data_IF_926083848891
#
_entry.id   IF_926083848891
#
_cell.length_a   1.000
_cell.length_b   1.000
_cell.length_c   1.000
_cell.angle_alpha   90.00
_cell.angle_beta   90.00
_cell.angle_gamma   90.00
#
_symmetry.space_group_name_H-M   'P 1'
#
loop_
_entity.id
_entity.type
_entity.pdbx_description
1 polymer ?
#
# COMPACT_ATOMS: atom_id res chain seq x y z
N UNK A 1 -34.47 -23.47 25.85
CA UNK A 1 -33.18 -22.76 26.89
C UNK A 1 -31.92 -22.99 26.73
N UNK A 2 -31.32 -22.46 26.24
CA UNK A 2 -29.59 -22.65 25.78
C UNK A 2 -29.52 -23.16 24.47
N UNK A 3 -28.93 -22.59 23.51
CA UNK A 3 -27.69 -21.89 22.84
C UNK A 3 -28.03 -20.83 22.66
N UNK A 4 -27.59 -19.54 23.58
CA UNK A 4 -26.95 -18.46 23.22
C UNK A 4 -25.75 -18.39 23.14
N UNK A 5 -25.49 -17.44 22.08
CA UNK A 5 -24.32 -17.13 21.84
C UNK A 5 -22.99 -17.68 20.96
N UNK A 6 -23.63 -18.16 19.99
CA UNK A 6 -22.24 -18.12 18.47
C UNK A 6 -22.08 -15.99 18.57
N UNK A 7 -21.35 -15.58 18.99
CA UNK A 7 -20.80 -14.32 19.02
C UNK A 7 -19.95 -14.50 17.86
N UNK A 8 -20.43 -13.84 16.68
CA UNK A 8 -19.40 -13.31 15.21
C UNK A 8 -18.70 -12.14 16.02
N UNK A 9 -17.32 -12.93 15.86
CA UNK A 9 -16.41 -11.94 15.94
C UNK A 9 -16.10 -11.12 14.72
N UNK A 10 -16.88 -10.50 14.31
CA UNK A 10 -16.29 -9.76 12.92
C UNK A 10 -15.37 -8.93 13.59
N UNK A 11 -14.03 -9.23 13.26
CA UNK A 11 -12.73 -8.94 13.07
C UNK A 11 -12.76 -7.87 12.26
N UNK A 12 -13.13 -6.74 12.41
CA UNK A 12 -12.72 -5.69 11.69
C UNK A 12 -11.64 -4.69 11.88
N UNK A 13 -10.94 -5.67 11.31
CA UNK A 13 -9.64 -4.55 10.90
C UNK A 13 -9.65 -3.73 10.15
N UNK A 14 -10.54 -2.68 10.17
CA UNK A 14 -10.52 -1.54 9.46
C UNK A 14 -8.88 -0.91 10.00
N UNK A 15 -8.06 -1.31 9.07
CA UNK A 15 -6.92 -0.71 8.97
C UNK A 15 -6.77 0.76 8.52
N UNK A 16 -6.57 1.61 9.46
CA UNK A 16 -6.75 2.75 8.86
C UNK A 16 -5.59 3.39 8.40
N UNK A 17 -5.62 3.21 6.92
CA UNK A 17 -4.27 3.89 6.37
C UNK A 17 -5.05 4.05 5.00
N UNK A 18 -4.78 5.30 4.84
CA UNK A 18 -4.97 6.47 3.35
C UNK A 18 -6.44 7.24 3.12
N UNK A 19 -6.50 7.80 4.77
CA UNK A 19 -8.03 8.79 4.15
C UNK A 19 -6.88 10.22 5.39
N UNK A 20 -6.00 10.56 4.51
CA UNK A 20 -5.70 12.02 4.88
C UNK A 20 -3.75 12.40 4.78
N UNK A 21 -3.32 11.32 3.90
CA UNK A 21 -1.38 11.21 3.68
C UNK A 21 -1.10 12.20 2.71
N UNK A 22 -0.28 12.70 2.85
CA UNK A 22 0.64 13.49 1.93
C UNK A 22 0.44 12.77 0.11
N UNK A 23 0.14 13.15 -1.02
CA UNK A 23 0.41 12.70 -2.05
C UNK A 23 1.76 12.77 -2.15
N UNK A 24 2.35 11.43 -2.85
CA UNK A 24 3.86 11.44 -2.70
C UNK A 24 4.09 11.70 -4.52
N UNK A 25 4.75 12.48 -5.24
CA UNK A 25 4.69 11.85 -6.77
C UNK A 25 5.84 10.93 -7.18
N UNK A 26 5.57 10.45 -8.06
CA UNK A 26 7.07 8.87 -8.41
C UNK A 26 7.92 9.46 -8.30
N UNK A 27 8.58 10.94 -8.62
CA UNK A 27 9.95 10.98 -8.49
C UNK A 27 10.39 11.06 -6.92
N UNK A 28 9.55 12.19 -6.46
CA UNK A 28 9.88 12.00 -4.97
C UNK A 28 10.17 10.55 -4.54
N UNK A 29 9.68 9.57 -4.42
CA UNK A 29 9.71 8.52 -4.47
C UNK A 29 10.52 7.64 -4.84
N UNK A 30 10.95 7.75 -5.88
CA UNK A 30 12.26 7.29 -6.13
C UNK A 30 13.54 8.06 -5.80
N UNK A 31 13.49 9.19 -5.46
CA UNK A 31 14.30 9.68 -4.58
C UNK A 31 15.05 9.12 -3.62
N UNK A 32 13.53 8.75 -2.47
CA UNK A 32 13.84 8.36 -1.24
C UNK A 32 13.16 6.96 -1.36
N UNK A 33 14.43 5.34 -1.40
CA UNK A 33 13.99 4.29 -1.37
C UNK A 33 13.34 3.99 -0.72
N UNK A 34 13.86 4.36 1.03
CA UNK A 34 13.41 4.16 2.36
C UNK A 34 11.95 4.10 2.76
N UNK A 35 11.52 5.49 2.49
CA UNK A 35 10.03 6.02 1.80
C UNK A 35 9.09 5.21 0.70
N UNK A 36 9.54 5.19 -0.30
CA UNK A 36 9.10 3.55 -1.50
C UNK A 36 8.76 2.50 -0.63
N UNK A 37 10.10 1.98 -0.01
CA UNK A 37 9.45 0.63 0.57
C UNK A 37 8.85 0.71 1.78
N UNK A 38 8.39 1.82 2.59
CA UNK A 38 7.49 1.99 3.50
C UNK A 38 5.90 2.03 2.40
N UNK A 39 5.74 2.76 1.61
CA UNK A 39 4.63 3.22 0.79
C UNK A 39 4.14 1.51 0.64
N UNK A 40 5.14 1.08 -0.35
CA UNK A 40 5.24 -0.17 -1.00
C UNK A 40 4.59 -1.17 -0.33
N UNK A 41 5.50 -1.93 1.10
CA UNK A 41 4.77 -2.62 2.45
C UNK A 41 2.68 -2.36 2.60
N UNK A 42 2.98 -1.12 3.14
CA UNK A 42 1.59 -0.61 3.29
C UNK A 42 0.35 -1.18 2.12
N UNK A 43 1.19 -0.78 0.82
CA UNK A 43 0.27 -1.11 0.00
C UNK A 43 -0.58 -2.68 -0.32
N UNK A 44 1.33 -3.44 0.13
CA UNK A 44 0.65 -4.87 -0.26
C UNK A 44 -0.08 -5.63 0.87
N UNK A 45 0.03 -4.42 2.13
CA UNK A 45 -0.81 -5.21 3.40
C UNK A 45 -2.39 -5.28 3.26
N UNK A 46 -2.49 -4.33 2.75
CA UNK A 46 -4.59 -4.24 2.02
C UNK A 46 -4.37 -3.50 0.53
N UNK A 47 -4.18 -4.80 -0.40
CA UNK A 47 -4.19 -4.66 -1.61
C UNK A 47 -5.53 -4.44 -2.65
N UNK A 48 -6.67 -4.77 -1.78
CA UNK A 48 -8.07 -4.86 -2.06
C UNK A 48 -8.16 -3.44 -2.04
N UNK A 49 -8.49 -2.48 -0.68
CA UNK A 49 -8.59 -1.40 -0.21
C UNK A 49 -7.36 -0.12 -1.23
N UNK A 50 -6.18 -0.36 -0.60
CA UNK A 50 -5.59 0.67 -1.41
C UNK A 50 -4.37 0.91 -2.45
N UNK A 51 -4.50 -0.68 -3.45
CA UNK A 51 -4.02 -0.59 -4.80
C UNK A 51 -4.45 1.28 -5.73
N UNK A 52 -5.84 1.65 -5.60
CA UNK A 52 -5.98 2.15 -6.17
C UNK A 52 -6.00 3.49 -5.85
N UNK A 53 -5.23 3.56 -4.26
CA UNK A 53 -4.80 4.84 -4.16
C UNK A 53 -3.92 6.02 -5.27
N UNK A 54 -3.41 7.13 -4.75
CA UNK A 54 -2.77 8.03 -5.85
C UNK A 54 -1.58 7.24 -4.91
N UNK A 55 -0.72 7.19 -3.74
CA UNK A 55 0.54 6.54 -3.26
C UNK A 55 0.74 5.50 -4.07
N UNK A 56 -0.12 4.44 -3.86
CA UNK A 56 0.13 2.79 -4.06
C UNK A 56 -0.06 3.11 -5.59
N UNK A 57 -0.13 3.76 -6.70
CA UNK A 57 -0.03 3.42 -7.95
C UNK A 57 1.16 4.20 -8.25
N UNK A 58 1.20 5.35 -7.37
CA UNK A 58 2.95 6.55 -7.62
C UNK A 58 4.01 5.47 -6.88
N UNK A 59 3.89 4.66 -6.00
CA UNK A 59 5.25 3.85 -5.78
C UNK A 59 5.19 2.38 -6.78
N UNK A 60 4.37 1.95 -7.37
CA UNK A 60 4.15 0.79 -8.30
C UNK A 60 4.95 1.46 -9.56
N UNK A 61 4.40 2.47 -10.12
CA UNK A 61 4.96 3.35 -11.00
C UNK A 61 7.05 3.45 -10.62
N UNK A 62 7.24 4.38 -9.63
CA UNK A 62 8.89 4.45 -8.82
C UNK A 62 9.49 3.29 -9.07
N UNK A 63 8.88 2.24 -8.54
CA UNK A 63 9.11 0.60 -8.32
C UNK A 63 9.69 0.22 -10.23
N UNK A 64 8.95 0.26 -10.57
CA UNK A 64 9.22 -0.26 -12.56
C UNK A 64 10.23 1.02 -12.80
N UNK A 65 10.33 2.42 -12.50
CA UNK A 65 11.20 3.26 -12.97
C UNK A 65 12.73 2.68 -12.93
N UNK A 66 12.60 2.67 -11.64
CA UNK A 66 13.76 2.23 -10.85
C UNK A 66 14.58 0.45 -11.34
N UNK A 67 13.83 -0.40 -11.59
CA UNK A 67 13.73 -1.26 -11.94
C UNK A 67 14.55 -1.49 -14.03
N UNK A 68 13.54 -0.47 -14.63
CA UNK A 68 14.44 -0.28 -15.57
C UNK A 68 15.24 0.39 -15.57
N UNK A 69 15.67 0.95 -14.77
CA UNK A 69 17.29 2.13 -14.54
C UNK A 69 18.43 0.96 -14.17
N UNK A 70 18.03 0.09 -12.85
CA UNK A 70 18.73 -0.62 -12.70
C UNK A 70 19.28 -2.28 -13.27
N UNK A 71 18.09 -2.10 -14.12
CA UNK A 71 18.33 -3.91 -14.66
C UNK A 71 18.87 -3.35 -16.29
N UNK A 72 20.17 -3.85 -16.84
CA UNK A 72 20.17 -3.81 -18.30
C UNK A 72 19.43 -4.55 -18.83
N UNK A 73 18.44 -4.33 -19.69
CA UNK A 73 17.39 -5.02 -20.51
C UNK A 73 16.44 -4.93 -20.30
N UNK A 74 16.10 -4.10 -19.47
CA UNK A 74 14.31 -4.01 -19.13
C UNK A 74 13.53 -2.95 -19.87
#
# INVERSE_FOLDING_TARGET
>A
MKLLLLGIFTLTLSGCFGQGDRIYTVDELMADEALLAKITSECRNNPGTLRQTPNCQNAEAAHWKLWLRTTPGG
#
